data_IF_822952835612
#
_entry.id   IF_822952835612
#
_cell.length_a   1.000
_cell.length_b   1.000
_cell.length_c   1.000
_cell.angle_alpha   90.00
_cell.angle_beta   90.00
_cell.angle_gamma   90.00
#
_symmetry.space_group_name_H-M   'P 1'
#
loop_
_entity.id
_entity.type
_entity.pdbx_description
1 polymer ?
#
# COMPACT_ATOMS: atom_id res chain seq x y z
N UNK A 1 -43.91 11.30 -21.83
CA UNK A 1 -43.35 10.95 -23.09
C UNK A 1 -41.66 11.53 -23.00
N UNK A 2 -41.08 10.64 -22.51
CA UNK A 2 -39.37 10.36 -22.45
C UNK A 2 -38.89 10.64 -23.58
N UNK A 3 -37.88 11.42 -23.96
CA UNK A 3 -37.41 11.42 -25.23
C UNK A 3 -35.94 10.90 -25.09
N UNK A 4 -36.00 9.44 -25.65
CA UNK A 4 -35.01 8.07 -25.40
C UNK A 4 -34.23 9.41 -26.53
N UNK A 5 -32.71 9.85 -26.19
CA UNK A 5 -31.67 10.19 -26.70
C UNK A 5 -31.05 9.01 -27.66
N UNK A 6 -31.27 8.89 -28.46
CA UNK A 6 -30.40 8.23 -29.60
C UNK A 6 -29.14 8.32 -29.47
N UNK A 7 -28.08 7.17 -28.91
CA UNK A 7 -26.70 7.18 -29.38
C UNK A 7 -25.76 7.05 -30.21
N UNK A 8 -26.01 8.03 -31.23
CA UNK A 8 -25.33 7.59 -32.69
C UNK A 8 -23.94 6.85 -32.52
N UNK A 9 -24.10 5.43 -32.80
CA UNK A 9 -23.53 4.38 -33.27
C UNK A 9 -23.12 4.68 -34.72
N UNK A 10 -21.42 5.13 -33.93
CA UNK A 10 -20.46 4.86 -35.40
C UNK A 10 -19.41 4.87 -34.54
N UNK A 11 -18.35 3.63 -35.01
CA UNK A 11 -17.03 2.98 -34.44
C UNK A 11 -17.39 1.94 -33.59
N UNK A 12 -16.75 0.87 -34.11
CA UNK A 12 -16.42 -0.15 -32.88
C UNK A 12 -15.49 0.54 -31.52
N UNK A 13 -16.64 1.00 -30.73
CA UNK A 13 -15.77 0.93 -29.01
C UNK A 13 -15.55 -0.09 -28.75
N UNK A 14 -14.26 -0.48 -28.34
CA UNK A 14 -13.94 -1.08 -27.18
C UNK A 14 -14.78 -1.33 -26.17
N UNK A 15 -15.16 -2.32 -25.62
CA UNK A 15 -15.70 -2.57 -24.11
C UNK A 15 -15.23 -2.01 -23.35
N UNK A 16 -16.03 -1.39 -22.23
CA UNK A 16 -15.27 -0.45 -21.05
C UNK A 16 -14.88 -1.93 -20.24
N UNK A 17 -13.89 -1.64 -19.28
CA UNK A 17 -13.08 -2.55 -18.35
C UNK A 17 -14.68 -2.94 -17.36
N UNK A 18 -15.31 -2.31 -17.15
CA UNK A 18 -16.74 -2.75 -16.36
C UNK A 18 -17.40 -3.81 -17.28
N UNK A 19 -17.72 -3.11 -18.57
CA UNK A 19 -18.19 -4.16 -19.21
C UNK A 19 -17.34 -5.54 -19.36
N UNK A 20 -16.39 -5.72 -19.78
CA UNK A 20 -16.00 -7.04 -19.91
C UNK A 20 -15.20 -7.48 -18.22
N UNK A 21 -15.60 -6.92 -16.89
CA UNK A 21 -15.69 -7.52 -15.86
C UNK A 21 -17.06 -8.07 -15.74
N UNK A 22 -18.70 -7.81 -16.26
CA UNK A 22 -19.78 -8.11 -16.03
C UNK A 22 -20.02 -9.39 -15.02
N UNK A 23 -19.51 -10.52 -15.59
CA UNK A 23 -19.64 -11.76 -15.32
C UNK A 23 -18.91 -11.56 -13.65
N UNK A 24 -17.69 -10.78 -13.08
CA UNK A 24 -17.69 -10.47 -11.80
C UNK A 24 -18.20 -9.92 -11.02
N UNK A 25 -19.30 -8.31 -11.70
CA UNK A 25 -20.17 -8.11 -10.96
C UNK A 25 -21.35 -9.01 -10.98
N UNK A 26 -21.46 -9.61 -11.57
CA UNK A 26 -23.08 -10.28 -11.29
C UNK A 26 -22.57 -12.05 -9.96
N UNK A 27 -21.42 -11.41 -9.43
CA UNK A 27 -21.15 -12.48 -8.24
C UNK A 27 -21.93 -12.18 -6.80
N UNK A 28 -22.06 -10.89 -7.06
CA UNK A 28 -22.52 -10.28 -6.07
C UNK A 28 -24.04 -10.66 -5.81
N UNK A 29 -24.44 -11.09 -4.62
CA UNK A 29 -25.57 -11.30 -4.22
C UNK A 29 -26.29 -10.70 -3.21
N UNK A 30 -25.86 -9.39 -2.99
CA UNK A 30 -26.13 -8.56 -1.84
C UNK A 30 -26.55 -8.67 -0.74
N UNK A 31 -25.89 -9.94 -0.12
CA UNK A 31 -26.45 -10.37 1.63
C UNK A 31 -25.57 -9.18 2.39
N UNK A 32 -24.75 -8.07 1.88
CA UNK A 32 -24.63 -7.31 3.09
C UNK A 32 -23.61 -7.34 3.89
N UNK A 33 -22.83 -8.90 3.74
CA UNK A 33 -21.73 -9.30 4.98
C UNK A 33 -20.95 -8.48 4.91
N UNK A 34 -20.23 -7.57 3.82
CA UNK A 34 -19.28 -6.64 3.62
C UNK A 34 -19.21 -5.62 3.95
N UNK A 35 -20.25 -5.02 4.71
CA UNK A 35 -20.80 -3.88 5.43
C UNK A 35 -20.10 -3.29 6.43
N UNK A 36 -20.00 -4.37 7.46
CA UNK A 36 -19.17 -3.94 8.88
C UNK A 36 -17.54 -4.09 8.57
N UNK A 37 -17.22 -4.62 7.43
CA UNK A 37 -15.60 -4.26 7.05
C UNK A 37 -15.60 -2.94 6.78
N UNK A 38 -16.38 -2.22 5.83
CA UNK A 38 -16.17 -1.51 5.12
C UNK A 38 -15.62 -0.31 6.07
N UNK A 39 -14.84 0.54 5.84
CA UNK A 39 -14.58 1.51 6.67
C UNK A 39 -15.35 3.35 6.37
N UNK A 40 -15.35 2.96 4.73
CA UNK A 40 -16.54 4.33 4.60
C UNK A 40 -17.78 3.99 4.63
N UNK A 41 -18.15 2.83 4.85
CA UNK A 41 -19.17 2.89 5.17
C UNK A 41 -19.67 3.12 6.84
N UNK A 42 -19.12 2.68 7.47
CA UNK A 42 -19.38 2.47 9.16
C UNK A 42 -19.11 4.17 9.58
N UNK A 43 -18.50 4.89 8.76
CA UNK A 43 -18.16 6.23 8.95
C UNK A 43 -19.32 7.16 8.58
N UNK A 44 -19.63 6.90 7.62
CA UNK A 44 -20.93 7.68 6.37
C UNK A 44 -22.45 7.16 6.73
N UNK A 45 -22.62 6.18 7.05
CA UNK A 45 -23.78 5.39 7.16
C UNK A 45 -24.77 5.39 5.43
N UNK A 46 -23.74 5.60 4.18
CA UNK A 46 -24.57 6.08 3.25
C UNK A 46 -24.37 4.59 2.36
N UNK A 47 -25.34 3.67 1.62
CA UNK A 47 -25.38 2.09 1.11
C UNK A 47 -24.67 2.74 -0.14
N UNK A 48 -24.57 3.33 -1.06
CA UNK A 48 -24.01 3.80 -1.68
C UNK A 48 -22.57 3.75 -1.65
N UNK A 49 -21.76 4.30 -0.24
CA UNK A 49 -20.59 4.31 -0.03
C UNK A 49 -20.42 2.94 0.47
N UNK A 50 -20.92 1.57 0.51
CA UNK A 50 -20.70 0.45 1.06
C UNK A 50 -20.26 -0.58 -0.56
N UNK A 51 -18.96 -1.54 -0.20
CA UNK A 51 -18.94 -2.63 -1.18
C UNK A 51 -20.30 -2.72 -1.79
N UNK A 52 -21.38 -3.38 -1.62
CA UNK A 52 -22.25 -3.55 -2.68
C UNK A 52 -22.89 -2.76 -3.26
N UNK A 53 -23.11 -1.65 -2.51
CA UNK A 53 -23.65 -0.82 -3.27
C UNK A 53 -22.94 -0.12 -4.28
N UNK A 54 -21.30 0.32 -4.16
CA UNK A 54 -20.35 0.55 -5.20
C UNK A 54 -20.76 -0.52 -6.53
N UNK A 55 -20.42 -1.55 -5.96
CA UNK A 55 -20.84 -3.08 -7.21
C UNK A 55 -22.51 -2.67 -7.80
N UNK A 56 -23.13 -2.35 -7.03
CA UNK A 56 -24.18 -2.08 -7.65
C UNK A 56 -24.29 -0.81 -8.33
N UNK A 57 -23.53 0.31 -8.43
CA UNK A 57 -23.30 1.63 -9.24
C UNK A 57 -22.62 0.89 -10.91
N UNK A 58 -21.73 0.44 -10.10
CA UNK A 58 -20.64 -0.47 -11.57
C UNK A 58 -21.12 -1.15 -12.32
N UNK A 59 -21.87 -1.92 -11.95
CA UNK A 59 -23.01 -2.42 -12.83
C UNK A 59 -24.42 -1.57 -13.60
N UNK A 60 -24.41 -0.57 -13.13
CA UNK A 60 -25.19 0.20 -13.59
C UNK A 60 -24.36 0.71 -14.53
N UNK A 61 -23.66 0.85 -14.82
CA UNK A 61 -22.71 1.57 -15.82
C UNK A 61 -21.93 0.58 -16.78
N UNK A 62 -22.04 -0.75 -16.10
CA UNK A 62 -21.62 -1.72 -17.07
C UNK A 62 -22.54 -1.92 -18.15
N UNK A 63 -24.03 -1.79 -17.53
CA UNK A 63 -25.70 -2.07 -18.56
C UNK A 63 -25.82 -0.85 -18.63
N UNK A 64 -25.15 0.02 -19.14
CA UNK A 64 -25.53 1.44 -19.66
C UNK A 64 -26.89 1.94 -19.59
N UNK A 65 -27.50 1.78 -17.93
CA UNK A 65 -28.11 2.33 -16.94
C UNK A 65 -28.06 3.49 -16.38
N UNK A 66 -26.11 3.41 -16.01
CA UNK A 66 -26.15 4.69 -15.41
C UNK A 66 -25.24 5.35 -15.91
N UNK A 67 -24.31 6.76 -15.92
CA UNK A 67 -24.02 7.14 -16.65
C UNK A 67 -22.74 7.67 -15.35
N UNK A 68 -21.08 7.37 -16.19
CA UNK A 68 -20.32 7.98 -15.23
C UNK A 68 -20.13 9.44 -15.23
N UNK A 69 -20.75 9.89 -14.33
CA UNK A 69 -21.27 11.24 -13.57
C UNK A 69 -20.79 11.84 -12.71
N UNK A 70 -21.01 13.19 -11.90
CA UNK A 70 -20.62 13.33 -10.28
C UNK A 70 -21.02 12.20 -9.35
N UNK A 71 -22.12 12.02 -9.23
CA UNK A 71 -22.62 10.87 -8.45
C UNK A 71 -22.00 9.61 -8.83
N UNK A 72 -21.65 9.04 -9.34
CA UNK A 72 -21.19 7.71 -9.78
C UNK A 72 -19.43 7.89 -9.35
N UNK A 73 -18.84 9.18 -9.98
CA UNK A 73 -17.66 9.38 -9.32
C UNK A 73 -16.96 9.41 -7.83
N UNK A 74 -17.82 9.98 -7.21
CA UNK A 74 -17.91 10.62 -5.60
C UNK A 74 -18.06 9.09 -5.02
N UNK A 75 -19.14 8.52 -5.22
CA UNK A 75 -18.92 7.14 -4.48
C UNK A 75 -17.49 6.19 -4.76
N UNK A 76 -17.47 6.08 -6.08
CA UNK A 76 -15.88 5.07 -6.48
C UNK A 76 -14.60 5.92 -5.54
N UNK A 77 -14.57 7.11 -5.76
CA UNK A 77 -13.57 7.93 -5.18
C UNK A 77 -13.29 8.16 -3.79
N UNK A 78 -14.42 7.91 -3.15
CA UNK A 78 -14.54 7.22 -1.42
C UNK A 78 -14.02 6.03 -0.98
N UNK A 79 -14.11 5.24 -1.98
CA UNK A 79 -13.69 3.80 -1.43
C UNK A 79 -12.02 4.06 -1.05
N UNK A 80 -11.70 3.81 -0.18
CA UNK A 80 -9.81 3.37 0.74
C UNK A 80 -9.00 2.45 -0.10
N UNK A 81 -10.12 1.48 -1.49
CA UNK A 81 -9.39 0.02 -2.06
C UNK A 81 -8.71 -0.98 -0.73
N UNK A 82 -9.31 -0.97 0.51
CA UNK A 82 -8.31 -1.31 1.64
C UNK A 82 -8.92 -3.35 1.37
N UNK A 83 -9.87 -3.38 0.60
CA UNK A 83 -10.14 -4.87 -0.03
C UNK A 83 -10.24 -5.66 1.17
N UNK A 84 -10.81 -5.20 2.42
CA UNK A 84 -11.22 -5.97 3.57
C UNK A 84 -12.42 -6.49 3.17
N UNK A 85 -13.77 -5.87 2.23
CA UNK A 85 -14.47 -6.69 1.60
C UNK A 85 -15.02 -8.07 1.43
N UNK A 86 -13.50 -8.19 0.12
CA UNK A 86 -12.68 -9.41 -0.04
C UNK A 86 -12.99 -10.68 0.73
N UNK A 87 -12.42 -10.30 1.72
CA UNK A 87 -12.23 -11.09 3.15
C UNK A 87 -14.09 -11.90 3.85
N UNK A 88 -14.70 -10.50 3.32
CA UNK A 88 -15.85 -10.66 3.77
C UNK A 88 -17.07 -11.47 2.88
N UNK A 89 -16.63 -11.62 1.78
CA UNK A 89 -17.45 -12.11 1.22
C UNK A 89 -17.51 -13.57 0.80
N UNK A 90 -18.42 -14.24 0.67
CA UNK A 90 -18.85 -15.36 0.68
C UNK A 90 -19.24 -16.11 -0.51
N UNK A 91 -19.33 -14.98 -1.84
CA UNK A 91 -19.44 -15.14 -2.85
C UNK A 91 -18.00 -15.18 -3.98
N UNK A 92 -16.78 -14.49 -2.95
CA UNK A 92 -15.38 -14.20 -3.49
C UNK A 92 -15.83 -13.48 -4.72
N UNK A 93 -16.35 -12.00 -4.44
CA UNK A 93 -16.12 -10.99 -5.59
C UNK A 93 -15.07 -10.17 -5.37
N UNK A 94 -14.08 -10.01 -6.78
CA UNK A 94 -13.07 -9.86 -6.67
C UNK A 94 -13.08 -7.90 -6.68
N UNK A 95 -13.44 -7.18 -5.77
CA UNK A 95 -13.62 -6.62 -5.25
C UNK A 95 -12.59 -5.26 -6.16
N UNK A 96 -11.47 -5.25 -5.81
CA UNK A 96 -10.15 -4.88 -6.01
C UNK A 96 -9.82 -4.54 -7.30
N UNK A 97 -10.30 -6.10 -8.35
CA UNK A 97 -9.85 -5.37 -9.74
C UNK A 97 -11.42 -4.45 -10.42
N UNK A 98 -12.57 -4.60 -9.72
CA UNK A 98 -14.05 -4.07 -10.02
C UNK A 98 -13.31 -2.92 -9.94
N UNK A 99 -13.01 -2.52 -8.61
CA UNK A 99 -13.15 -0.93 -8.36
C UNK A 99 -11.80 -0.58 -8.88
N UNK A 100 -10.51 -0.77 -9.63
CA UNK A 100 -9.89 -0.28 -10.59
C UNK A 100 -10.47 0.18 -11.90
N UNK A 101 -11.14 -1.02 -12.07
CA UNK A 101 -11.85 -0.77 -13.75
C UNK A 101 -12.85 0.25 -13.51
N UNK A 102 -13.21 0.35 -12.23
CA UNK A 102 -14.52 1.30 -11.79
C UNK A 102 -13.54 2.51 -12.29
N UNK A 103 -12.17 3.01 -11.68
CA UNK A 103 -11.47 4.32 -11.67
C UNK A 103 -10.77 3.99 -12.67
N UNK A 104 -10.55 3.15 -13.79
CA UNK A 104 -10.56 3.82 -15.45
C UNK A 104 -11.34 4.44 -15.62
N UNK A 105 -12.85 4.34 -15.91
CA UNK A 105 -13.59 5.10 -16.59
C UNK A 105 -13.81 6.23 -15.81
N UNK A 106 -13.80 6.38 -14.42
CA UNK A 106 -13.42 7.96 -13.98
C UNK A 106 -12.36 8.51 -14.60
N UNK A 107 -11.29 8.06 -14.71
CA UNK A 107 -10.09 8.83 -15.23
C UNK A 107 -10.44 9.06 -16.57
N UNK A 108 -11.22 8.23 -17.50
CA UNK A 108 -11.39 8.93 -18.77
C UNK A 108 -12.29 10.27 -18.84
N UNK A 109 -13.16 10.38 -17.55
CA UNK A 109 -14.54 11.06 -17.98
C UNK A 109 -13.65 12.65 -18.07
N UNK A 110 -14.70 13.80 -18.95
CA UNK A 110 -14.37 14.85 -18.86
C UNK A 110 -13.94 15.76 -17.96
N UNK A 111 -15.14 15.62 -16.80
CA UNK A 111 -14.84 15.89 -15.01
C UNK A 111 -13.61 15.97 -14.76
N UNK A 112 -13.16 14.62 -14.77
CA UNK A 112 -11.59 14.17 -13.96
C UNK A 112 -10.56 14.81 -14.64
N UNK A 113 -10.89 15.11 -15.86
CA UNK A 113 -9.36 15.25 -16.94
C UNK A 113 -9.52 16.85 -16.35
N UNK A 114 -10.34 17.69 -16.12
CA UNK A 114 -10.75 19.03 -15.48
C UNK A 114 -10.48 19.73 -14.32
N UNK A 115 -10.19 18.76 -13.62
CA UNK A 115 -9.92 19.08 -12.17
C UNK A 115 -8.70 19.51 -11.86
N UNK A 116 -8.27 20.62 -11.32
CA UNK A 116 -6.71 21.14 -11.43
C UNK A 116 -6.03 20.04 -10.20
N UNK A 117 -6.67 19.80 -9.54
CA UNK A 117 -5.98 18.32 -8.51
C UNK A 117 -5.34 17.11 -9.24
N UNK A 118 -6.52 16.67 -9.68
CA UNK A 118 -6.40 15.15 -10.52
C UNK A 118 -5.46 15.62 -11.98
N UNK A 119 -5.36 16.73 -12.13
CA UNK A 119 -4.33 16.98 -12.87
C UNK A 119 -2.55 17.18 -12.79
N UNK A 120 -2.45 17.51 -11.39
CA UNK A 120 -0.99 18.02 -10.42
C UNK A 120 -1.10 16.34 -10.33
N UNK A 121 -1.69 15.70 -9.70
CA UNK A 121 -2.07 14.45 -9.14
C UNK A 121 -1.47 13.24 -10.41
N UNK A 122 -2.09 13.47 -11.37
CA UNK A 122 -1.40 12.76 -13.00
C UNK A 122 -0.36 13.53 -13.61
N UNK A 123 -0.02 14.31 -13.36
CA UNK A 123 1.26 15.09 -13.70
C UNK A 123 2.31 14.03 -12.82
N UNK A 124 2.47 14.21 -12.03
CA UNK A 124 3.22 13.72 -10.58
C UNK A 124 3.40 12.13 -10.37
N UNK A 125 2.37 11.69 -10.97
CA UNK A 125 2.66 10.06 -10.69
C UNK A 125 3.04 9.64 -12.41
N UNK A 126 2.35 10.18 -13.54
CA UNK A 126 2.99 9.72 -14.69
C UNK A 126 4.59 10.60 -15.22
N UNK A 127 5.02 12.01 -14.66
CA UNK A 127 6.40 12.23 -15.01
C UNK A 127 6.99 12.24 -13.89
N UNK A 128 6.74 12.49 -12.30
CA UNK A 128 7.65 12.46 -11.01
C UNK A 128 8.22 10.87 -10.96
N UNK A 129 7.01 9.56 -10.41
CA UNK A 129 7.13 8.65 -10.76
C UNK A 129 7.40 7.76 -11.51
N UNK A 130 7.68 8.14 -13.11
CA UNK A 130 8.17 7.23 -13.99
C UNK A 130 9.79 7.62 -13.91
N UNK A 131 10.45 8.63 -14.10
CA UNK A 131 11.36 9.00 -14.32
C UNK A 131 12.58 9.11 -13.00
N UNK A 132 13.26 7.65 -12.60
CA UNK A 132 13.81 7.37 -11.29
C UNK A 132 15.01 8.80 -11.02
N UNK A 133 15.10 9.99 -12.17
CA UNK A 133 16.25 10.82 -11.89
C UNK A 133 15.49 12.17 -11.04
N UNK A 134 14.03 12.41 -11.65
CA UNK A 134 13.43 13.14 -10.95
C UNK A 134 12.57 12.39 -9.41
N UNK A 135 11.95 11.40 -9.53
CA UNK A 135 11.93 10.55 -8.41
C UNK A 135 13.09 10.95 -7.03
N UNK A 136 14.32 10.47 -7.10
CA UNK A 136 15.19 10.64 -6.73
C UNK A 136 15.34 11.72 -6.29
N UNK A 137 15.71 12.82 -7.22
CA UNK A 137 15.86 14.55 -6.84
C UNK A 137 14.94 15.22 -6.07
N UNK A 138 13.48 14.78 -6.29
CA UNK A 138 11.96 14.86 -5.07
C UNK A 138 12.30 14.35 -4.01
N UNK A 139 12.57 13.30 -3.92
CA UNK A 139 12.55 12.29 -2.28
C UNK A 139 13.96 13.00 -1.54
N UNK A 140 14.90 12.62 -2.20
CA UNK A 140 16.04 13.61 -1.96
C UNK A 140 15.98 14.89 -1.07
N UNK A 141 15.03 16.20 -1.82
CA UNK A 141 14.76 17.23 -1.04
C UNK A 141 13.69 17.45 -0.18
N UNK A 142 13.01 16.48 -0.04
CA UNK A 142 11.75 15.74 1.35
C UNK A 142 12.30 15.36 2.20
N UNK A 143 13.57 14.44 1.87
CA UNK A 143 14.38 14.09 3.11
C UNK A 143 15.19 15.32 3.74
N UNK A 144 15.96 16.38 3.03
CA UNK A 144 16.70 17.10 3.58
C UNK A 144 15.83 18.49 4.17
N UNK A 145 14.69 18.47 3.25
CA UNK A 145 13.62 19.37 4.12
C UNK A 145 13.39 18.62 5.41
N UNK A 146 12.64 17.69 5.69
CA UNK A 146 12.37 16.62 6.64
C UNK A 146 13.62 16.63 7.79
N UNK A 147 15.25 16.43 7.37
CA UNK A 147 16.32 16.34 8.20
C UNK A 147 16.98 17.47 8.40
N UNK A 148 16.60 18.79 7.94
CA UNK A 148 16.94 19.58 8.37
C UNK A 148 16.34 20.34 9.59
N UNK A 149 15.47 19.63 9.60
CA UNK A 149 14.75 20.42 11.35
C UNK A 149 13.95 21.64 10.84
N UNK A 150 13.61 21.68 9.79
CA UNK A 150 12.78 23.48 9.11
C UNK A 150 11.00 22.36 9.64
N UNK A 151 10.93 21.33 9.07
CA UNK A 151 9.33 20.75 8.92
C UNK A 151 9.02 20.69 10.41
N UNK A 152 10.09 20.20 11.14
CA UNK A 152 9.98 20.11 12.78
C UNK A 152 9.40 21.64 13.49
N UNK A 153 10.14 22.54 13.07
CA UNK A 153 9.79 23.84 13.46
C UNK A 153 8.91 24.30 13.20
N UNK A 154 8.64 24.45 11.63
CA UNK A 154 6.87 24.32 11.32
C UNK A 154 5.59 24.04 11.90
N UNK A 155 5.81 22.33 12.07
CA UNK A 155 5.27 21.49 12.78
C UNK A 155 4.63 22.28 14.65
N UNK A 156 5.94 22.63 15.13
CA UNK A 156 5.80 23.21 16.55
C UNK A 156 5.40 24.33 16.85
N UNK A 157 5.66 25.22 15.76
CA UNK A 157 5.78 26.86 15.68
C UNK A 157 3.68 26.59 15.63
N UNK A 158 3.19 25.56 15.65
CA UNK A 158 1.63 26.01 15.42
C UNK A 158 0.76 27.31 14.04
N UNK A 159 1.96 27.34 13.08
CA UNK A 159 1.62 28.08 12.04
C UNK A 159 1.05 27.59 11.01
N UNK A 160 0.96 26.42 10.75
CA UNK A 160 -0.03 25.17 10.21
C UNK A 160 -0.87 24.88 10.83
N UNK A 161 -1.98 24.62 10.10
CA UNK A 161 -3.24 24.32 9.90
C UNK A 161 -4.12 23.03 9.29
N UNK A 162 -4.93 22.01 10.03
CA UNK A 162 -5.55 21.14 8.74
C UNK A 162 -4.47 20.32 7.51
N UNK A 163 -4.53 20.25 6.43
CA UNK A 163 -4.07 20.07 5.53
C UNK A 163 -2.54 20.03 5.31
N UNK A 164 -2.04 21.45 5.59
CA UNK A 164 -1.09 21.59 5.79
C UNK A 164 0.03 20.57 6.89
N UNK A 165 -0.68 21.16 8.43
CA UNK A 165 0.00 20.27 9.46
C UNK A 165 0.13 18.81 9.37
N UNK A 166 -1.21 18.65 8.68
CA UNK A 166 -1.36 16.88 8.46
C UNK A 166 0.10 16.41 7.40
N UNK A 167 0.01 16.75 6.35
CA UNK A 167 1.48 17.52 5.24
C UNK A 167 2.90 16.90 6.33
N UNK A 168 2.94 17.73 7.11
CA UNK A 168 4.06 18.03 7.36
C UNK A 168 4.40 16.52 8.47
N UNK A 169 3.13 16.49 9.51
CA UNK A 169 2.91 15.35 10.26
C UNK A 169 3.63 13.65 9.23
N UNK A 170 2.87 13.79 8.13
CA UNK A 170 3.50 12.64 7.53
C UNK A 170 4.79 12.41 7.04
N UNK A 171 5.40 13.48 6.71
CA UNK A 171 6.81 13.50 6.27
C UNK A 171 7.55 13.45 7.71
N UNK A 172 7.11 13.95 8.54
CA UNK A 172 8.38 13.63 10.21
C UNK A 172 7.85 12.40 10.30
N UNK A 173 6.86 11.48 10.26
CA UNK A 173 6.27 10.20 10.65
C UNK A 173 7.21 8.95 10.00
N UNK A 174 8.30 9.57 8.62
CA UNK A 174 8.91 8.91 7.84
C UNK A 174 10.89 8.99 8.91
N UNK A 175 10.71 9.95 9.52
CA UNK A 175 11.62 9.64 10.14
C UNK A 175 12.44 8.48 11.05
N UNK A 176 13.90 8.04 10.55
CA UNK A 176 14.04 6.53 11.16
C UNK A 176 14.17 6.83 12.60
N UNK A 177 13.73 6.09 13.41
CA UNK A 177 13.73 5.63 15.19
C UNK A 177 15.12 6.32 15.61
N UNK A 178 15.21 7.11 16.46
CA UNK A 178 16.24 7.81 17.16
C UNK A 178 17.00 6.96 17.43
N UNK A 179 16.81 5.62 17.89
CA UNK A 179 17.56 4.13 18.18
C UNK A 179 18.47 3.76 17.02
N UNK A 180 17.68 3.77 15.86
CA UNK A 180 18.21 3.12 14.80
C UNK A 180 19.38 3.92 13.89
N UNK A 181 19.11 5.34 13.95
CA UNK A 181 20.47 6.41 13.59
C UNK A 181 21.74 6.27 14.28
N UNK A 182 21.77 5.61 15.55
CA UNK A 182 22.65 5.64 16.51
C UNK A 182 23.97 4.81 15.82
N UNK A 183 23.28 3.81 14.95
CA UNK A 183 23.82 2.49 14.96
C UNK A 183 24.66 2.32 13.10
N UNK A 184 25.05 3.49 12.88
CA UNK A 184 25.51 4.14 11.48
C UNK A 184 27.20 3.96 11.27
N UNK A 185 27.60 3.41 13.03
CA UNK A 185 29.25 3.59 13.23
C UNK A 185 29.63 2.34 13.49
N UNK A 186 28.73 1.05 14.09
CA UNK A 186 28.98 -0.02 14.91
C UNK A 186 29.22 -1.16 13.49
N UNK A 187 30.12 -1.83 13.23
CA UNK A 187 30.86 -2.62 12.79
C UNK A 187 30.21 -3.49 13.05
N UNK A 188 29.53 -4.98 11.73
CA UNK A 188 29.08 -6.36 11.42
C UNK A 188 29.79 -6.71 12.49
N UNK A 189 29.82 -7.46 13.65
CA UNK A 189 30.10 -8.99 13.74
C UNK A 189 29.41 -10.00 13.08
N UNK A 190 30.01 -10.39 12.40
CA UNK A 190 29.44 -11.77 11.69
C UNK A 190 29.08 -12.72 12.52
N UNK A 191 27.47 -12.52 12.57
CA UNK A 191 26.97 -13.60 13.10
C UNK A 191 26.49 -14.39 11.85
N UNK A 192 26.62 -16.04 11.95
CA UNK A 192 26.72 -17.01 10.93
C UNK A 192 24.76 -17.04 10.41
N UNK A 193 25.05 -17.57 9.08
CA UNK A 193 23.82 -17.60 8.55
C UNK A 193 22.54 -18.33 9.96
N UNK A 194 21.62 -17.02 9.68
CA UNK A 194 20.16 -17.23 11.11
C UNK A 194 19.13 -18.32 10.53
N UNK A 195 19.54 -18.73 9.16
CA UNK A 195 17.99 -19.39 8.32
C UNK A 195 18.57 -20.69 7.19
N UNK A 196 17.99 -21.91 6.92
CA UNK A 196 17.87 -22.60 5.45
C UNK A 196 17.48 -22.00 4.76
N UNK A 197 18.42 -21.37 4.06
CA UNK A 197 18.20 -20.78 2.68
C UNK A 197 18.53 -21.60 1.54
N UNK A 198 18.73 -23.01 1.81
CA UNK A 198 19.53 -23.43 0.43
C UNK A 198 20.42 -23.16 -0.68
N UNK A 199 20.41 -21.98 -0.60
CA UNK A 199 20.84 -21.26 -1.76
C UNK A 199 20.67 -20.79 -2.53
N UNK A 200 19.41 -20.50 -1.95
CA UNK A 200 17.75 -19.48 -2.71
C UNK A 200 18.42 -18.09 -3.24
N UNK A 201 18.21 -17.52 -4.55
CA UNK A 201 18.94 -16.14 -4.54
C UNK A 201 17.69 -15.17 -4.66
N UNK A 202 17.57 -14.45 -4.00
CA UNK A 202 16.45 -13.42 -3.50
C UNK A 202 16.99 -11.76 -4.49
N UNK A 203 16.06 -11.30 -5.02
CA UNK A 203 16.28 -9.79 -5.17
C UNK A 203 15.01 -9.29 -4.44
N UNK A 204 15.03 -8.11 -4.16
CA UNK A 204 14.83 -7.29 -3.40
C UNK A 204 13.67 -6.00 -4.20
N UNK A 205 12.50 -5.34 -3.87
CA UNK A 205 12.64 -4.05 -4.76
C UNK A 205 12.52 -3.26 -3.60
N UNK A 206 13.14 -2.33 -3.88
CA UNK A 206 13.57 -1.13 -3.28
C UNK A 206 12.55 0.04 -3.21
N UNK A 207 11.76 -0.31 -4.53
CA UNK A 207 10.56 0.36 -4.55
C UNK A 207 10.71 2.18 -4.68
N UNK A 208 9.80 2.81 -4.82
CA UNK A 208 9.52 4.44 -4.84
C UNK A 208 9.52 5.50 -3.46
N UNK A 209 8.58 5.51 -2.78
CA UNK A 209 8.85 5.46 -1.57
C UNK A 209 9.55 4.86 -0.22
N UNK A 210 9.71 3.56 -0.74
CA UNK A 210 10.59 3.07 0.45
C UNK A 210 12.21 3.32 0.77
N UNK A 211 12.26 3.11 -0.76
CA UNK A 211 14.12 4.09 -1.46
C UNK A 211 13.55 5.28 -0.59
N UNK A 212 12.86 5.99 -1.25
CA UNK A 212 13.17 7.90 -1.00
C UNK A 212 12.96 8.14 0.90
N UNK A 213 12.09 7.53 1.35
CA UNK A 213 11.70 8.16 2.54
C UNK A 213 12.15 7.16 3.67
N UNK A 214 12.07 6.04 3.37
CA UNK A 214 12.11 5.14 4.71
C UNK A 214 13.18 3.76 4.33
N UNK A 215 14.53 4.31 3.57
CA UNK A 215 15.71 3.68 3.00
C UNK A 215 16.36 2.97 4.21
N UNK A 216 16.34 3.19 5.52
CA UNK A 216 16.58 2.87 6.77
C UNK A 216 15.84 1.87 6.96
N UNK A 217 14.48 1.32 6.66
CA UNK A 217 13.88 0.03 6.59
C UNK A 217 14.38 -0.60 5.42
N UNK A 218 14.81 -0.63 4.10
CA UNK A 218 15.37 -1.17 3.30
C UNK A 218 16.70 -1.77 3.30
N UNK A 219 17.68 -0.75 3.90
CA UNK A 219 18.99 -1.30 4.63
C UNK A 219 18.35 -2.54 5.51
N UNK A 220 17.72 -2.38 6.69
CA UNK A 220 17.57 -3.57 7.50
C UNK A 220 16.33 -4.32 6.80
N UNK A 221 15.97 -4.80 5.64
CA UNK A 221 15.87 -5.49 5.18
C UNK A 221 17.03 -6.41 4.32
N UNK A 222 17.72 -5.94 3.75
CA UNK A 222 19.04 -6.45 2.93
C UNK A 222 19.92 -6.94 4.15
N UNK A 223 20.36 -6.35 5.37
CA UNK A 223 20.91 -6.64 6.47
C UNK A 223 20.20 -8.06 6.92
N UNK A 224 18.82 -8.13 7.08
CA UNK A 224 18.41 -9.30 7.88
C UNK A 224 18.30 -10.45 6.80
N UNK A 225 17.87 -10.33 5.49
CA UNK A 225 18.13 -11.34 3.67
C UNK A 225 19.66 -11.77 4.16
N UNK A 226 20.97 -10.58 4.07
CA UNK A 226 22.45 -11.40 4.10
C UNK A 226 22.44 -12.63 5.66
N UNK A 227 21.69 -12.02 6.99
CA UNK A 227 21.99 -12.82 7.73
C UNK A 227 21.21 -14.25 7.12
N UNK A 228 20.00 -14.36 6.79
CA UNK A 228 19.24 -15.26 6.72
C UNK A 228 20.11 -16.30 5.45
N UNK A 229 21.22 -16.20 5.37
CA UNK A 229 22.04 -16.72 4.60
C UNK A 229 21.68 -16.77 2.60
N UNK A 230 20.57 -16.29 2.22
CA UNK A 230 20.43 -16.05 0.74
C UNK A 230 21.24 -15.70 0.17
N UNK A 231 21.20 -15.46 -1.28
CA UNK A 231 22.30 -15.45 -2.21
C UNK A 231 21.51 -13.48 -2.88
N UNK A 232 21.76 -12.67 -1.97
CA UNK A 232 21.10 -11.76 -2.93
C UNK A 232 21.57 -11.03 -3.54
N UNK A 233 20.87 -10.83 -4.81
CA UNK A 233 20.87 -10.47 -6.15
C UNK A 233 20.31 -8.92 -6.21
N UNK A 234 21.37 -8.10 -6.86
CA UNK A 234 20.59 -6.73 -6.81
C UNK A 234 20.30 -6.48 -7.95
N UNK A 235 19.00 -5.60 -8.34
CA UNK A 235 18.41 -5.47 -9.67
C UNK A 235 18.53 -3.93 -9.99
N UNK A 236 19.40 -3.33 -10.29
CA UNK A 236 19.14 -2.20 -10.77
C UNK A 236 18.67 -1.25 -11.53
N UNK A 237 17.93 -2.32 -12.83
CA UNK A 237 17.13 -1.24 -13.51
C UNK A 237 15.45 -1.73 -13.06
N UNK A 238 15.35 -1.75 -11.60
CA UNK A 238 13.84 -1.61 -11.12
C UNK A 238 12.56 -0.37 -11.32
N UNK A 239 11.39 -0.63 -11.23
CA UNK A 239 10.65 0.69 -11.06
C UNK A 239 9.76 0.74 -10.53
N UNK A 240 9.59 1.86 -10.03
CA UNK A 240 8.08 1.70 -9.42
C UNK A 240 6.90 0.85 -9.54
N UNK A 241 6.45 0.21 -8.48
CA UNK A 241 5.46 -1.26 -8.14
C UNK A 241 4.38 -1.12 -9.62
N UNK A 242 3.63 0.82 -9.30
CA UNK A 242 2.54 0.98 -10.58
C UNK A 242 1.64 0.94 -9.48
N UNK A 243 1.36 0.53 -8.09
CA UNK A 243 0.39 0.44 -7.83
C UNK A 243 -0.52 2.02 -7.53
N UNK A 244 0.00 2.91 -7.42
CA UNK A 244 -0.47 4.90 -7.57
C UNK A 244 -1.06 4.91 -8.55
N UNK A 245 -0.27 3.96 -9.73
CA UNK A 245 -1.19 4.17 -10.61
C UNK A 245 -2.22 3.71 -11.67
N UNK A 246 -2.51 2.18 -11.44
CA UNK A 246 -3.42 1.66 -10.88
C UNK A 246 -4.75 1.96 -10.02
N UNK A 247 -4.40 2.49 -8.86
CA UNK A 247 -5.11 2.69 -8.28
C UNK A 247 -5.90 4.51 -8.58
N UNK A 248 -5.33 4.85 -9.35
CA UNK A 248 -5.67 5.94 -9.73
C UNK A 248 -6.19 6.03 -11.13
N UNK A 249 -6.53 5.06 -11.97
CA UNK A 249 -7.13 4.92 -12.65
C UNK A 249 -6.27 5.13 -13.84
N UNK A 250 -4.62 5.28 -13.79
CA UNK A 250 -3.21 5.14 -14.80
C UNK A 250 -3.28 3.99 -15.70
N UNK A 251 -4.19 3.15 -15.99
CA UNK A 251 -3.63 1.73 -15.79
C UNK A 251 -2.78 1.33 -17.10
N UNK A 252 -2.72 2.10 -18.14
CA UNK A 252 -1.83 1.99 -19.48
C UNK A 252 0.17 2.33 -18.33
N UNK A 253 -0.27 3.15 -17.54
CA UNK A 253 1.27 3.24 -16.87
C UNK A 253 1.78 2.72 -15.86
N UNK A 254 0.52 1.86 -15.34
CA UNK A 254 0.63 0.76 -14.47
C UNK A 254 1.41 -0.98 -14.87
N UNK A 255 0.68 -0.71 -16.50
CA UNK A 255 1.02 -1.99 -16.90
C UNK A 255 2.77 -2.06 -18.12
N UNK A 256 2.92 -0.47 -18.39
CA UNK A 256 4.04 -0.24 -18.36
C UNK A 256 5.37 -0.69 -17.11
N UNK A 257 4.83 -0.16 -16.00
CA UNK A 257 6.15 0.06 -15.26
C UNK A 257 5.77 -1.89 -14.69
N UNK A 258 5.01 -2.65 -14.77
CA UNK A 258 5.01 -4.15 -14.97
C UNK A 258 6.09 -4.58 -15.59
N UNK A 259 5.95 -4.34 -16.71
CA UNK A 259 6.66 -5.47 -17.82
C UNK A 259 8.47 -4.55 -17.60
N UNK A 260 8.41 -3.88 -17.54
CA UNK A 260 9.77 -3.33 -17.37
C UNK A 260 10.14 -3.91 -15.51
N UNK A 261 9.46 -3.84 -14.51
CA UNK A 261 9.76 -4.95 -13.40
C UNK A 261 10.07 -6.16 -13.83
N UNK A 262 8.90 -7.11 -14.55
CA UNK A 262 9.22 -8.28 -15.34
C UNK A 262 10.61 -8.53 -15.89
N UNK A 263 10.40 -7.40 -16.59
CA UNK A 263 12.20 -7.54 -17.50
C UNK A 263 13.42 -7.99 -16.58
N UNK A 264 13.28 -6.85 -15.70
CA UNK A 264 14.38 -6.81 -15.23
C UNK A 264 14.59 -7.78 -14.02
N UNK A 265 13.64 -8.04 -13.16
CA UNK A 265 13.83 -9.08 -11.87
C UNK A 265 13.97 -10.69 -12.46
N UNK A 266 13.39 -11.12 -13.71
CA UNK A 266 13.30 -11.97 -14.51
C UNK A 266 15.21 -12.57 -15.11
N UNK A 267 15.64 -11.12 -15.49
CA UNK A 267 16.69 -11.52 -15.89
C UNK A 267 17.78 -11.13 -14.56
N UNK A 268 17.70 -11.09 -13.71
CA UNK A 268 18.55 -11.35 -12.71
C UNK A 268 18.37 -12.43 -12.23
N UNK A 269 17.46 -13.70 -12.67
CA UNK A 269 17.72 -14.82 -12.54
C UNK A 269 17.60 -15.29 -10.92
N UNK A 270 16.31 -14.56 -10.15
CA UNK A 270 16.25 -14.90 -8.61
C UNK A 270 15.05 -15.38 -8.56
N UNK A 271 14.63 -16.38 -7.48
CA UNK A 271 14.08 -17.45 -7.44
C UNK A 271 13.18 -17.15 -6.76
N UNK A 272 13.23 -16.06 -5.70
CA UNK A 272 12.47 -15.02 -4.89
C UNK A 272 12.71 -13.67 -5.11
N UNK A 273 11.05 -12.72 -5.18
CA UNK A 273 10.90 -10.90 -5.23
C UNK A 273 10.59 -10.61 -3.59
N UNK A 274 11.99 -10.37 -3.07
CA UNK A 274 11.12 -10.08 -1.92
C UNK A 274 10.40 -8.16 -1.83
N UNK A 275 9.36 -8.32 -1.07
CA UNK A 275 8.71 -6.95 -1.16
C UNK A 275 8.90 -6.58 0.19
N UNK A 276 8.78 -5.48 0.42
CA UNK A 276 8.43 -4.65 2.32
C UNK A 276 7.75 -3.51 2.43
N UNK A 277 7.00 -3.59 1.56
CA UNK A 277 6.01 -2.65 1.22
C UNK A 277 4.69 -3.25 1.18
N UNK A 278 3.38 -3.55 2.06
CA UNK A 278 2.43 -3.97 1.63
C UNK A 278 1.78 -3.56 0.36
N UNK A 279 1.07 -3.12 0.08
CA UNK A 279 0.78 -2.06 -0.95
C UNK A 279 1.69 -2.20 -2.61
N UNK A 280 2.90 -2.26 -2.36
CA UNK A 280 3.59 -2.71 -3.72
C UNK A 280 3.74 -4.58 -3.46
N UNK A 281 4.06 -5.18 -2.62
CA UNK A 281 3.44 -6.72 -3.13
C UNK A 281 2.09 -7.01 -3.43
N UNK A 282 1.31 -6.35 -3.04
CA UNK A 282 -0.06 -6.12 -3.56
C UNK A 282 0.01 -6.30 -5.15
N UNK A 283 0.18 -4.97 -5.38
CA UNK A 283 0.54 -4.88 -6.95
C UNK A 283 1.49 -5.83 -7.68
N UNK A 284 2.62 -6.30 -7.23
CA UNK A 284 3.48 -7.06 -7.75
C UNK A 284 2.51 -8.36 -7.92
N UNK A 285 1.94 -9.12 -6.86
CA UNK A 285 1.33 -10.51 -6.98
C UNK A 285 0.28 -10.38 -8.04
N UNK A 286 0.01 -9.27 -8.40
CA UNK A 286 -1.33 -9.03 -9.10
C UNK A 286 -0.89 -8.56 -10.80
N UNK A 287 0.29 -8.89 -11.33
CA UNK A 287 0.70 -8.23 -12.41
C UNK A 287 0.38 -9.28 -13.35
N UNK A 288 0.05 -10.34 -13.49
CA UNK A 288 -0.27 -11.55 -13.68
C UNK A 288 -1.97 -11.22 -14.04
N UNK A 289 -2.85 -10.62 -13.52
CA UNK A 289 -4.06 -10.23 -13.46
C UNK A 289 -4.37 -8.64 -14.86
N UNK A 290 -2.74 -8.17 -14.35
CA UNK A 290 -3.07 -6.61 -14.88
C UNK A 290 -2.59 -6.86 -16.05
N UNK A 291 -1.85 -7.59 -16.40
CA UNK A 291 -1.30 -8.03 -18.12
C UNK A 291 -1.78 -9.20 -18.35
N UNK A 292 -2.82 -9.60 -18.23
CA UNK A 292 -4.10 -10.51 -18.53
C UNK A 292 -4.16 -10.43 -20.28
N UNK A 293 -4.12 -11.29 -20.78
CA UNK A 293 -4.33 -11.20 -22.89
C UNK A 293 -2.73 -10.38 -23.18
N UNK A 294 -2.43 -10.39 -22.68
CA UNK A 294 -0.89 -9.26 -23.28
C UNK A 294 0.26 -10.86 -24.03
N UNK A 295 -0.07 -10.03 -25.34
CA UNK A 295 0.98 -11.57 -26.15
C UNK A 295 2.06 -11.90 -25.34
N UNK A 296 2.77 -11.01 -25.13
CA UNK A 296 4.17 -11.14 -24.55
C UNK A 296 4.98 -11.30 -23.41
N UNK A 297 3.69 -10.75 -22.28
CA UNK A 297 3.75 -10.36 -21.08
C UNK A 297 2.98 -11.48 -20.12
N UNK A 298 1.93 -12.16 -20.66
CA UNK A 298 1.21 -12.57 -19.67
C UNK A 298 1.27 -13.93 -19.02
N UNK A 299 2.58 -14.73 -20.26
CA UNK A 299 3.01 -16.05 -19.10
C UNK A 299 4.19 -15.27 -17.82
N UNK A 300 4.55 -14.46 -18.50
CA UNK A 300 6.07 -13.99 -18.20
C UNK A 300 5.20 -13.55 -16.58
N UNK A 301 4.33 -12.56 -16.75
CA UNK A 301 3.71 -11.62 -15.35
C UNK A 301 3.03 -13.11 -14.23
N UNK A 302 2.32 -13.81 -14.57
CA UNK A 302 2.30 -14.90 -13.81
C UNK A 302 3.06 -15.76 -12.80
N UNK A 303 4.41 -15.88 -13.71
CA UNK A 303 5.48 -16.16 -12.92
C UNK A 303 6.58 -15.63 -12.44
N UNK A 304 6.45 -14.32 -12.49
CA UNK A 304 6.74 -13.20 -11.48
C UNK A 304 6.05 -12.82 -10.40
N UNK A 305 4.73 -12.83 -10.38
CA UNK A 305 3.68 -13.29 -9.39
C UNK A 305 3.66 -14.03 -8.26
N UNK A 306 3.71 -15.16 -8.87
CA UNK A 306 4.77 -16.07 -8.33
C UNK A 306 5.39 -16.63 -7.30
N UNK A 307 6.22 -15.77 -7.77
CA UNK A 307 7.95 -15.42 -7.05
C UNK A 307 7.95 -14.56 -5.88
N UNK A 308 6.95 -13.44 -6.03
CA UNK A 308 7.11 -12.17 -5.11
C UNK A 308 6.42 -12.70 -3.85
N UNK A 309 7.05 -12.09 -2.75
CA UNK A 309 6.99 -12.64 -1.39
C UNK A 309 7.04 -11.23 -0.48
N UNK A 310 6.00 -11.14 0.57
CA UNK A 310 5.99 -10.15 1.55
C UNK A 310 7.56 -10.55 2.61
N UNK A 311 8.28 -9.55 2.37
CA UNK A 311 9.97 -9.92 4.06
C UNK A 311 9.36 -10.77 4.86
N UNK A 312 7.79 -10.67 5.33
CA UNK A 312 7.70 -11.34 6.48
C UNK A 312 7.26 -13.16 6.28
N UNK A 313 6.37 -12.99 5.03
CA UNK A 313 6.44 -14.71 4.40
C UNK A 313 7.53 -15.04 4.20
N UNK A 314 8.43 -14.42 4.02
CA UNK A 314 9.70 -14.97 2.69
C UNK A 314 10.25 -15.65 4.43
N UNK A 315 10.81 -14.96 5.05
CA UNK A 315 11.42 -15.21 6.66
C UNK A 315 10.95 -16.42 7.45
N UNK A 316 9.69 -16.49 7.14
CA UNK A 316 9.29 -17.62 8.22
C UNK A 316 8.78 -18.89 6.78
N UNK A 317 8.81 -18.50 5.52
CA UNK A 317 8.71 -19.40 4.31
C UNK A 317 10.56 -20.23 4.92
N UNK A 318 11.21 -19.71 5.07
CA UNK A 318 12.75 -20.30 5.32
C UNK A 318 13.25 -20.39 6.53
N UNK A 319 12.19 -20.53 7.48
CA UNK A 319 12.69 -20.54 8.91
C UNK A 319 13.52 -19.83 10.32
N UNK A 320 13.64 -18.18 9.46
CA UNK A 320 14.41 -17.82 10.08
C UNK A 320 13.90 -17.24 11.67
N UNK A 321 15.19 -17.04 12.11
CA UNK A 321 15.12 -16.62 13.81
C UNK A 321 16.01 -15.74 13.79
N UNK A 322 15.00 -14.39 15.19
CA UNK A 322 15.90 -13.23 14.42
C UNK A 322 16.79 -13.67 16.39
N UNK A 323 17.77 -13.15 15.87
CA UNK A 323 19.43 -13.07 17.27
C UNK A 323 19.39 -11.79 17.46
N UNK A 324 18.39 -11.10 18.10
CA UNK A 324 18.27 -9.75 18.89
C UNK A 324 16.99 -9.79 19.92
N UNK A 325 17.30 -8.84 20.85
CA UNK A 325 16.62 -8.76 22.14
C UNK A 325 16.03 -7.85 22.05
N UNK A 326 14.45 -7.67 22.51
CA UNK A 326 13.76 -6.40 22.94
C UNK A 326 13.22 -6.68 23.94
N UNK A 327 13.09 -5.39 24.61
CA UNK A 327 12.34 -5.14 25.57
C UNK A 327 11.04 -4.41 25.73
N UNK A 328 10.56 -4.44 24.28
CA UNK A 328 9.38 -3.14 24.09
C UNK A 328 8.20 -3.95 23.91
N UNK A 329 7.09 -3.04 23.90
CA UNK A 329 5.63 -3.75 24.33
C UNK A 329 4.98 -2.78 22.83
N UNK A 330 5.18 -4.11 22.08
CA UNK A 330 4.85 -4.35 20.44
C UNK A 330 3.09 -4.10 20.51
N UNK A 331 2.76 -3.47 19.76
CA UNK A 331 1.41 -3.40 18.60
C UNK A 331 1.33 -3.87 18.00
N UNK A 332 0.81 -4.78 16.89
CA UNK A 332 0.77 -4.76 15.45
C UNK A 332 -0.17 -4.15 15.21
N UNK A 333 -0.28 -3.59 13.87
CA UNK A 333 -1.36 -2.96 13.02
C UNK A 333 -1.14 -3.85 11.58
N UNK A 334 -2.14 -4.68 10.94
CA UNK A 334 -2.28 -5.21 9.97
C UNK A 334 -2.54 -4.33 8.68
N UNK A 335 -1.44 -3.79 7.93
CA UNK A 335 -1.51 -3.42 6.58
C UNK A 335 -2.52 -3.85 5.94
N UNK A 336 -3.79 -3.42 5.47
CA UNK A 336 -4.95 -3.89 4.46
C UNK A 336 -4.03 -4.49 3.46
N UNK A 337 -3.46 -4.21 2.62
CA UNK A 337 -3.20 -4.94 1.06
C UNK A 337 -2.36 -6.19 1.53
N UNK A 338 -1.61 -6.25 2.87
CA UNK A 338 -0.85 -7.24 3.25
C UNK A 338 -1.94 -8.56 3.76
N UNK A 339 -3.01 -7.81 4.64
CA UNK A 339 -3.90 -8.93 5.10
C UNK A 339 -4.78 -9.57 4.61
N UNK A 340 -5.41 -8.41 3.28
CA UNK A 340 -6.54 -8.79 2.38
C UNK A 340 -6.24 -9.04 0.90
N UNK A 341 -5.45 -8.39 0.72
CA UNK A 341 -4.49 -8.68 -0.93
C UNK A 341 -3.91 -9.94 -1.32
N UNK A 342 -3.00 -10.02 -0.11
CA UNK A 342 -2.23 -10.55 -0.32
C UNK A 342 -2.42 -12.14 0.80
N UNK A 343 -3.03 -11.99 1.67
CA UNK A 343 -3.24 -12.85 2.30
C UNK A 343 -2.73 -13.43 3.50
N UNK A 344 -1.41 -12.30 3.86
CA UNK A 344 -0.53 -12.53 4.53
C UNK A 344 -0.52 -12.17 5.95
N UNK A 345 -0.98 -13.06 6.89
CA UNK A 345 -1.96 -12.36 8.07
C UNK A 345 -0.90 -12.85 9.19
N UNK A 346 -0.25 -13.91 9.50
CA UNK A 346 0.28 -14.46 10.94
C UNK A 346 1.69 -14.14 10.51
N UNK A 347 2.59 -14.63 9.46
CA UNK A 347 3.99 -14.49 9.55
C UNK A 347 4.59 -13.03 10.12
N UNK A 348 4.05 -11.41 10.27
CA UNK A 348 4.26 -10.69 10.82
C UNK A 348 4.53 -11.01 12.17
N UNK A 349 3.44 -11.49 12.82
CA UNK A 349 3.05 -11.70 14.08
C UNK A 349 4.19 -12.96 14.46
N UNK A 350 3.91 -14.05 14.10
CA UNK A 350 4.99 -14.76 14.02
C UNK A 350 6.52 -14.32 14.24
N UNK A 351 7.13 -13.44 13.52
CA UNK A 351 8.69 -12.98 14.05
C UNK A 351 8.39 -12.24 14.75
N UNK A 352 7.83 -11.29 15.34
CA UNK A 352 7.60 -10.36 16.27
C UNK A 352 7.89 -10.74 17.48
N UNK A 353 6.63 -11.87 17.71
CA UNK A 353 6.52 -12.67 18.68
C UNK A 353 7.81 -13.50 19.07
N UNK A 354 8.63 -13.98 17.99
CA UNK A 354 9.95 -15.02 18.35
C UNK A 354 10.99 -13.71 18.45
N UNK A 355 11.06 -12.97 19.01
CA UNK A 355 11.76 -11.54 19.13
C UNK A 355 12.20 -11.83 20.66
N UNK A 356 13.28 -12.58 21.68
CA UNK A 356 12.91 -12.57 23.22
C UNK A 356 13.20 -11.21 23.76
N UNK A 357 12.28 -11.58 24.67
CA UNK A 357 12.14 -10.54 25.49
C UNK A 357 10.90 -8.99 25.14
N UNK A 358 10.20 -9.71 24.15
CA UNK A 358 9.12 -8.79 23.14
C UNK A 358 7.54 -9.00 23.78
N UNK A 359 7.05 -8.17 24.36
CA UNK A 359 5.51 -8.02 25.03
C UNK A 359 4.45 -7.70 24.01
N UNK A 360 4.09 -8.37 23.27
CA UNK A 360 2.76 -8.58 22.17
C UNK A 360 1.80 -7.98 23.01
N UNK A 361 0.83 -6.75 22.50
CA UNK A 361 0.19 -6.07 23.22
C UNK A 361 -1.02 -6.01 22.09
N UNK A 362 -2.46 -6.59 22.61
CA UNK A 362 -3.41 -6.75 21.11
C UNK A 362 -3.67 -5.13 20.82
N UNK A 363 -4.58 -4.99 19.94
CA UNK A 363 -4.40 -3.74 19.22
C UNK A 363 -6.34 -4.18 19.00
N UNK A 364 -7.02 -3.65 19.53
CA UNK A 364 -8.26 -3.40 18.94
C UNK A 364 -8.67 -3.10 17.45
N UNK A 365 -9.32 -3.61 16.74
CA UNK A 365 -9.30 -3.27 15.21
C UNK A 365 -7.78 -2.94 14.64
N UNK A 366 -6.55 -3.57 14.92
CA UNK A 366 -5.51 -3.79 13.74
C UNK A 366 -5.71 -4.29 12.32
N UNK A 367 -6.55 -5.36 12.15
CA UNK A 367 -7.30 -5.35 11.06
C UNK A 367 -7.85 -3.72 10.50
N UNK A 368 -8.60 -3.04 10.70
CA UNK A 368 -9.20 -1.67 10.42
C UNK A 368 -8.17 -1.56 9.23
N UNK A 369 -8.54 -0.43 8.13
CA UNK A 369 -7.22 0.21 7.90
C UNK A 369 -6.89 1.46 8.30
N UNK A 370 -6.29 2.08 8.50
CA UNK A 370 -5.82 3.68 8.81
C UNK A 370 -5.86 4.56 8.61
N UNK A 371 -6.70 4.47 7.07
CA UNK A 371 -7.51 6.05 6.40
C UNK A 371 -6.17 6.73 5.44
N UNK A 372 -4.62 5.92 5.42
CA UNK A 372 -3.68 6.08 4.41
C UNK A 372 -3.58 6.35 3.05
N UNK A 373 -4.35 5.22 2.48
CA UNK A 373 -4.25 4.78 1.05
C UNK A 373 -4.16 5.28 -0.30
N UNK A 374 -2.48 5.59 0.41
CA UNK A 374 -2.10 6.32 -0.45
C UNK A 374 -1.83 7.53 -0.45
N UNK A 375 -2.29 8.30 -1.49
CA UNK A 375 -3.05 10.21 -1.61
C UNK A 375 -4.39 9.96 -0.95
N UNK A 376 -5.07 9.19 -0.89
CA UNK A 376 -6.49 9.09 0.02
C UNK A 376 -6.15 10.54 0.84
N UNK A 377 -5.69 10.38 1.87
CA UNK A 377 -5.76 11.34 3.26
C UNK A 377 -5.61 12.25 2.37
N UNK A 378 -4.71 12.73 1.71
CA UNK A 378 -4.30 14.59 0.96
C UNK A 378 -5.83 14.53 0.18
N UNK A 379 -6.88 14.09 -0.27
CA UNK A 379 -8.11 14.54 -1.31
C UNK A 379 -9.27 13.98 -0.43
N UNK A 380 -9.59 12.93 0.74
CA UNK A 380 -10.77 13.40 1.54
C UNK A 380 -10.04 13.00 3.33
N UNK A 381 -9.47 14.33 3.35
CA UNK A 381 -8.65 14.66 4.90
C UNK A 381 -9.90 14.53 5.92
N UNK A 382 -10.86 14.80 6.29
CA UNK A 382 -12.15 14.46 7.07
C UNK A 382 -12.63 13.03 7.34
N UNK A 383 -12.71 12.67 6.09
CA UNK A 383 -12.82 11.03 6.20
C UNK A 383 -11.71 9.99 6.56
N UNK A 384 -10.68 10.39 5.76
CA UNK A 384 -9.41 9.78 6.68
C UNK A 384 -9.16 9.78 7.79
N UNK A 385 -8.98 11.18 8.20
CA UNK A 385 -9.06 11.58 9.97
C UNK A 385 -9.70 10.96 10.91
N UNK A 386 -10.95 10.99 10.07
CA UNK A 386 -11.56 10.24 11.16
C UNK A 386 -11.75 9.36 11.60
N UNK A 387 -11.69 8.00 9.98
CA UNK A 387 -10.82 6.37 10.40
C UNK A 387 -9.59 6.53 11.39
N UNK A 388 -8.93 7.69 10.89
CA UNK A 388 -7.22 7.32 12.10
C UNK A 388 -7.42 7.86 13.68
N UNK A 389 -8.11 8.45 13.79
CA UNK A 389 -9.18 8.76 14.91
C UNK A 389 -9.08 7.52 15.76
N UNK A 390 -9.92 6.97 15.17
CA UNK A 390 -10.24 5.69 16.02
C UNK A 390 -8.84 4.73 16.25
N UNK A 391 -8.21 4.51 15.13
CA UNK A 391 -7.07 3.76 15.26
C UNK A 391 -6.30 4.30 16.58
N UNK A 392 -5.55 5.74 16.72
CA UNK A 392 -4.72 6.14 17.36
C UNK A 392 -5.57 6.34 19.10
N UNK A 393 -6.94 6.14 18.90
CA UNK A 393 -7.56 6.17 20.35
C UNK A 393 -7.20 4.45 20.44
N UNK A 394 -7.56 3.37 19.86
CA UNK A 394 -7.16 2.10 20.09
C UNK A 394 -5.34 2.06 20.27
N UNK A 395 -4.70 2.78 19.50
CA UNK A 395 -3.08 2.68 20.27
C UNK A 395 -3.12 3.35 21.46
N UNK A 396 -3.34 4.19 21.78
CA UNK A 396 -3.27 5.25 23.04
C UNK A 396 -3.79 3.90 24.20
N UNK A 397 -4.78 3.56 24.02
CA UNK A 397 -5.65 2.61 25.23
C UNK A 397 -5.06 1.62 25.46
N UNK A 398 -4.23 0.75 24.21
CA UNK A 398 -3.80 -0.54 24.40
C UNK A 398 -2.35 -0.28 25.56
N UNK A 399 -1.35 0.89 25.66
CA UNK A 399 -0.48 1.41 26.71
C UNK A 399 0.91 0.49 25.53
N UNK A 400 0.45 0.09 24.60
CA UNK A 400 2.07 -0.21 23.56
C UNK A 400 2.83 1.05 23.54
N UNK A 401 4.60 0.56 23.45
CA UNK A 401 5.45 1.66 23.24
C UNK A 401 5.45 1.65 21.40
N UNK A 402 5.38 0.74 21.23
CA UNK A 402 5.55 0.57 19.68
C UNK A 402 4.06 0.05 18.69
N UNK A 403 4.34 0.58 17.68
CA UNK A 403 3.54 -0.01 17.09
C UNK A 403 4.12 -0.92 15.66
N UNK A 404 4.07 -1.63 15.14
CA UNK A 404 4.70 -2.37 13.84
C UNK A 404 3.63 -2.31 12.68
N UNK A 405 4.07 -1.99 12.00
CA UNK A 405 3.17 -2.00 10.24
C UNK A 405 3.81 -1.82 9.50
N UNK A 406 3.63 -2.85 8.02
CA UNK A 406 5.08 -3.03 7.45
C UNK A 406 3.69 -2.56 6.00
N UNK A 407 4.09 -1.44 6.18
CA UNK A 407 3.34 -0.36 4.81
C UNK A 407 3.51 0.75 5.11
N UNK A 408 4.57 1.64 4.14
CA UNK A 408 5.24 2.88 3.88
C UNK A 408 3.89 3.89 4.25
N UNK A 409 2.58 3.88 3.68
CA UNK A 409 1.37 4.36 3.75
C UNK A 409 0.62 4.45 5.45
N UNK A 410 0.70 3.62 6.14
CA UNK A 410 0.26 3.24 7.13
C UNK A 410 1.39 3.41 8.43
N UNK A 411 2.95 4.09 8.08
CA UNK A 411 3.94 4.05 9.06
C UNK A 411 3.27 5.46 9.19
N UNK A 412 3.12 6.50 7.94
CA UNK A 412 3.04 7.88 7.53
C UNK A 412 1.59 8.59 8.73
N UNK A 413 0.93 7.47 8.24
CA UNK A 413 -0.61 7.73 8.54
C UNK A 413 -0.50 7.74 9.98
N UNK A 414 -0.46 6.58 10.17
CA UNK A 414 -0.08 6.60 11.83
C UNK A 414 0.31 7.24 12.65
N UNK A 415 1.79 7.41 12.40
CA UNK A 415 3.11 8.52 12.81
C UNK A 415 2.70 9.84 12.82
N UNK A 416 1.73 10.12 11.88
CA UNK A 416 1.00 11.39 11.62
C UNK A 416 0.12 11.44 12.90
N UNK A 417 -0.85 10.74 12.98
CA UNK A 417 -1.83 10.44 14.09
C UNK A 417 -0.85 10.55 15.67
N UNK A 418 -0.47 10.09 15.93
CA UNK A 418 0.61 9.85 16.85
C UNK A 418 1.44 10.97 17.42
N UNK A 419 1.79 11.89 16.15
CA UNK A 419 2.92 13.13 16.42
C UNK A 419 2.04 14.28 16.58
N UNK A 420 0.61 14.37 15.97
CA UNK A 420 -0.64 15.15 16.36
C UNK A 420 -1.05 14.99 17.53
N UNK A 421 -1.32 13.91 18.36
CA UNK A 421 -2.08 13.53 19.54
C UNK A 421 -0.83 13.68 20.31
N UNK A 422 0.82 13.99 20.01
CA UNK A 422 1.49 14.14 21.13
C UNK A 422 1.55 13.10 22.15
N UNK A 423 1.19 11.75 21.15
CA UNK A 423 1.87 10.48 21.85
C UNK A 423 3.23 9.74 21.72
N UNK A 424 3.76 9.08 22.90
CA UNK A 424 5.39 8.56 22.96
C UNK A 424 4.90 7.30 22.62
N UNK A 425 4.73 7.02 21.09
CA UNK A 425 4.45 5.58 20.94
C UNK A 425 5.20 6.02 19.44
N UNK A 426 6.99 4.99 19.45
CA UNK A 426 7.57 4.23 18.01
C UNK A 426 6.38 3.37 17.06
N UNK A 427 6.20 4.39 15.92
CA UNK A 427 5.71 3.72 14.53
C UNK A 427 6.54 3.11 13.80
N UNK A 428 7.11 1.58 13.48
CA UNK A 428 7.99 1.23 12.79
C UNK A 428 7.69 0.13 11.97
N UNK A 429 8.61 0.05 10.96
CA UNK A 429 8.52 -1.44 10.07
C UNK A 429 9.04 -2.51 10.29
N UNK A 430 8.21 -3.98 10.49
CA UNK A 430 8.55 -4.79 11.23
C UNK A 430 9.92 -5.09 11.01
N UNK A 431 10.27 -5.05 10.16
CA UNK A 431 11.62 -5.45 9.54
C UNK A 431 13.16 -4.88 10.44
N UNK A 432 12.72 -3.57 10.84
CA UNK A 432 13.70 -2.64 11.83
C UNK A 432 13.84 -3.31 13.33
N UNK A 433 12.46 -4.16 13.62
CA UNK A 433 12.77 -5.02 14.49
C UNK A 433 13.24 -6.10 14.83
N UNK A 434 13.30 -6.98 13.24
CA UNK A 434 14.46 -7.77 13.40
C UNK A 434 15.65 -7.23 13.09
N UNK A 435 16.16 -6.46 12.94
CA UNK A 435 17.29 -6.05 12.43
C UNK A 435 18.12 -5.32 14.02
N UNK A 436 17.32 -4.64 14.80
CA UNK A 436 17.39 -3.66 15.65
C UNK A 436 18.21 -4.58 16.84
N UNK A 437 19.51 -4.69 17.16
CA UNK A 437 19.75 -5.42 18.92
C UNK A 437 19.52 -3.81 19.49
N UNK A 438 18.82 -4.05 20.75
CA UNK A 438 18.80 -3.07 22.21
C UNK A 438 18.89 -3.14 23.16
#
# INVERSE_FOLDING_TARGET
MAKVMEREQTGSKLPSLLEENSESLLTCVHCGLCLPSCPTYRVLGNENDSPRGRIYLMRGVAEGKLAVADTFISHIDLCLGCRACESACPSGVPYGQLLEAARVEVAQTKAARRSGKALVIRFVLNHVFTIPLLLTAGMLLARWFRDCGLAGLLFESGALEGRSRLAIALLLASRPSSKSALRRDSESEQAGPEGKSDGLRVAMLRGCVMEGLFNHANRSTERVLERSGTGFVEVASQMCCGALHAHSGEIETARHLARKNIEAFLASGCDRIIVNSAGCGAAMKEYGALLEGDPEFSERASDFSSRVRDVSEFLVEIGFKPNVVSKRRIAYDAPCHLMYAQRVTEAPVELLKSIPGVQMIPLPGYESCCGGAGIYNLQHGELSSTILSAKIAAIQASGADTVATGNPGCIMQIGAGVLLEGLKVDVLHPIELLDSSN
#
